data_IF_405387324843
#
_entry.id   IF_405387324843
#
_cell.length_a   1.000
_cell.length_b   1.000
_cell.length_c   1.000
_cell.angle_alpha   90.00
_cell.angle_beta   90.00
_cell.angle_gamma   90.00
#
_symmetry.space_group_name_H-M   'P 1'
#
loop_
_entity.id
_entity.type
_entity.pdbx_description
1 polymer ?
#
# COMPACT_ATOMS: atom_id res chain seq x y z
N UNK A 1 9.15 -7.15 -19.51
CA UNK A 1 8.24 -7.44 -17.88
C UNK A 1 6.96 -8.34 -18.21
N UNK A 2 6.22 -7.96 -19.00
CA UNK A 2 4.97 -9.16 -19.13
C UNK A 2 5.48 -10.28 -19.97
N UNK A 3 6.29 -10.30 -21.59
CA UNK A 3 6.37 -11.45 -21.78
C UNK A 3 6.93 -12.37 -20.80
N UNK A 4 7.60 -12.28 -19.82
CA UNK A 4 8.18 -12.58 -18.88
C UNK A 4 7.39 -13.33 -17.50
N UNK A 5 6.15 -13.01 -17.61
CA UNK A 5 4.70 -13.20 -16.54
C UNK A 5 4.82 -12.16 -15.41
N UNK A 6 5.03 -11.13 -15.71
CA UNK A 6 4.38 -9.94 -15.10
C UNK A 6 2.96 -9.07 -15.49
N UNK A 7 2.39 -9.46 -14.66
CA UNK A 7 0.66 -8.96 -14.88
C UNK A 7 -0.15 -7.72 -14.05
N UNK A 8 0.82 -7.55 -13.16
CA UNK A 8 0.26 -5.80 -12.74
C UNK A 8 1.71 -5.11 -12.41
N UNK A 9 1.37 -3.37 -12.92
CA UNK A 9 2.50 -2.94 -12.57
C UNK A 9 2.33 -1.59 -11.84
N UNK A 10 2.86 -1.58 -10.41
CA UNK A 10 2.30 -0.40 -10.03
C UNK A 10 3.52 0.86 -9.97
N UNK A 11 2.97 1.80 -11.14
CA UNK A 11 4.21 2.91 -11.45
C UNK A 11 3.65 3.91 -10.69
N UNK A 12 4.86 4.50 -10.02
CA UNK A 12 4.98 5.80 -9.23
C UNK A 12 6.03 6.96 -9.93
N UNK A 13 5.81 8.04 -9.41
CA UNK A 13 7.04 9.06 -9.75
C UNK A 13 7.13 9.84 -7.99
N UNK A 14 8.77 10.01 -8.03
CA UNK A 14 8.56 10.44 -6.89
C UNK A 14 8.66 11.92 -5.93
N UNK A 15 8.08 12.59 -7.21
CA UNK A 15 7.48 13.81 -7.11
C UNK A 15 6.26 14.19 -7.68
N UNK A 16 5.73 12.51 -7.95
CA UNK A 16 4.27 12.70 -8.27
C UNK A 16 3.85 13.72 -9.22
N UNK A 17 4.71 13.33 -10.38
CA UNK A 17 4.09 14.28 -12.10
C UNK A 17 3.75 13.02 -12.89
N UNK A 18 2.81 13.26 -13.15
CA UNK A 18 2.03 11.98 -13.88
C UNK A 18 2.47 11.60 -15.43
N UNK A 19 3.52 13.09 -15.52
CA UNK A 19 4.11 13.21 -16.74
C UNK A 19 4.83 12.07 -16.56
N UNK A 20 5.57 11.83 -16.08
CA UNK A 20 7.09 10.77 -15.70
C UNK A 20 6.17 9.67 -15.84
N UNK A 21 5.11 9.43 -15.43
CA UNK A 21 4.66 7.63 -15.60
C UNK A 21 3.85 7.76 -16.60
N UNK A 22 3.68 8.16 -17.45
CA UNK A 22 2.23 8.44 -18.57
C UNK A 22 3.12 7.49 -19.44
N UNK A 23 4.26 7.52 -20.04
CA UNK A 23 5.12 6.52 -20.89
C UNK A 23 4.80 5.24 -20.52
N UNK A 24 5.10 5.18 -18.76
CA UNK A 24 4.76 3.65 -18.52
C UNK A 24 3.80 3.18 -18.32
N UNK A 25 2.59 3.77 -17.62
CA UNK A 25 1.64 3.27 -17.69
C UNK A 25 0.87 2.85 -19.22
N UNK A 26 0.89 3.70 -20.25
CA UNK A 26 0.52 3.72 -21.48
C UNK A 26 1.32 2.06 -22.26
N UNK A 27 2.46 2.02 -22.13
CA UNK A 27 3.12 0.64 -22.28
C UNK A 27 2.30 -0.68 -21.97
N UNK A 28 2.55 -0.09 -20.16
CA UNK A 28 1.90 -1.66 -19.11
C UNK A 28 0.42 -1.84 -20.36
N UNK A 29 -0.68 -0.69 -20.35
CA UNK A 29 -1.50 -1.09 -20.78
C UNK A 29 -1.65 -2.02 -22.33
N UNK A 30 -0.68 -0.85 -23.17
CA UNK A 30 -0.72 -1.69 -24.79
C UNK A 30 -0.55 -3.23 -24.77
N UNK A 31 0.36 -3.98 -23.82
CA UNK A 31 0.86 -5.39 -23.77
C UNK A 31 -0.46 -5.85 -23.06
N UNK A 32 -1.44 -5.49 -22.57
CA UNK A 32 -2.80 -6.28 -21.75
C UNK A 32 -2.46 -6.18 -20.49
N UNK A 33 -1.57 -5.95 -20.33
CA UNK A 33 -1.16 -5.79 -18.58
C UNK A 33 -1.70 -4.49 -17.72
N UNK A 34 -1.88 -4.94 -16.14
CA UNK A 34 -2.94 -4.14 -14.99
C UNK A 34 -1.72 -3.07 -15.28
N UNK A 35 -2.30 -1.45 -15.45
CA UNK A 35 -1.81 -0.53 -14.80
C UNK A 35 -2.14 0.07 -13.82
N UNK A 36 -1.39 0.11 -12.82
CA UNK A 36 -1.65 0.94 -11.60
C UNK A 36 -0.47 2.27 -11.39
N UNK A 37 -1.74 3.25 -11.70
CA UNK A 37 -1.01 4.52 -10.94
C UNK A 37 -1.03 4.77 -10.15
N UNK A 38 -0.28 5.54 -8.71
CA UNK A 38 0.38 6.03 -7.52
C UNK A 38 0.90 7.36 -6.89
N UNK A 39 0.02 7.44 -6.41
CA UNK A 39 0.34 8.86 -5.18
C UNK A 39 0.94 8.00 -4.46
N UNK A 40 2.12 8.75 -4.18
CA UNK A 40 3.38 8.70 -2.92
C UNK A 40 3.01 9.52 -2.05
N UNK A 41 2.49 9.06 -1.41
CA UNK A 41 2.19 9.80 -0.26
C UNK A 41 2.86 10.51 0.82
N UNK A 42 3.20 11.92 1.20
CA UNK A 42 3.44 13.06 1.71
C UNK A 42 2.61 13.69 2.88
N UNK A 43 3.33 14.60 3.52
CA UNK A 43 2.90 15.40 4.47
C UNK A 43 3.12 17.10 4.57
N UNK A 44 3.24 18.18 3.48
CA UNK A 44 3.68 19.24 3.16
C UNK A 44 2.25 20.27 3.68
N UNK A 45 2.76 21.88 3.56
CA UNK A 45 1.99 22.86 3.52
C UNK A 45 1.56 22.86 1.83
N UNK A 46 2.14 21.98 0.87
CA UNK A 46 1.69 22.09 -0.79
C UNK A 46 0.75 20.79 -0.23
N UNK A 47 0.63 19.63 0.58
CA UNK A 47 -0.06 18.65 -0.07
C UNK A 47 -1.33 18.48 1.18
N UNK A 48 -2.37 18.65 0.55
CA UNK A 48 -3.64 19.00 1.13
C UNK A 48 -4.65 17.60 0.25
N UNK A 49 -5.77 17.60 0.82
CA UNK A 49 -6.54 16.74 -0.11
C UNK A 49 -6.93 17.01 -1.03
N UNK A 50 -7.21 18.43 -1.14
CA UNK A 50 -7.39 18.47 -2.44
C UNK A 50 -6.57 18.63 -3.80
N UNK A 51 -5.09 18.53 -3.61
CA UNK A 51 -4.20 18.11 -4.28
C UNK A 51 -4.28 16.88 -4.50
N UNK A 52 -4.04 15.77 -3.68
CA UNK A 52 -4.17 14.31 -3.94
C UNK A 52 -5.14 13.63 -4.66
N UNK A 53 -6.31 14.72 -4.47
CA UNK A 53 -7.55 14.28 -5.27
C UNK A 53 -7.23 14.82 -7.12
N UNK A 54 -7.07 16.18 -7.23
CA UNK A 54 -6.39 16.56 -8.22
C UNK A 54 -5.48 15.70 -9.10
N UNK A 55 -4.40 15.17 -8.70
CA UNK A 55 -3.62 14.03 -8.49
C UNK A 55 -4.13 13.17 -9.22
N UNK A 56 -5.21 12.35 -8.13
CA UNK A 56 -5.66 11.07 -8.76
C UNK A 56 -6.94 11.45 -10.06
N UNK A 57 -7.21 12.69 -10.17
CA UNK A 57 -7.88 13.17 -11.43
C UNK A 57 -6.86 12.78 -12.64
N UNK A 58 -6.09 13.43 -12.40
CA UNK A 58 -4.92 13.43 -13.66
C UNK A 58 -4.14 11.90 -13.69
N UNK A 59 -4.39 11.28 -12.92
CA UNK A 59 -4.21 9.67 -13.07
C UNK A 59 -5.12 9.05 -13.91
N UNK A 60 -6.14 8.84 -13.50
CA UNK A 60 -7.05 8.31 -14.43
C UNK A 60 -7.16 8.95 -16.16
N UNK A 61 -7.48 9.73 -15.75
CA UNK A 61 -7.16 10.92 -17.38
C UNK A 61 -5.77 10.11 -18.13
N UNK A 62 -5.17 9.36 -17.33
CA UNK A 62 -4.22 8.39 -18.26
C UNK A 62 -4.59 7.30 -18.88
N UNK A 63 -6.12 6.66 -18.09
CA UNK A 63 -6.78 5.59 -18.30
C UNK A 63 -5.68 4.49 -17.69
N UNK A 64 -5.62 4.71 -15.99
CA UNK A 64 -5.40 3.56 -15.16
C UNK A 64 -6.07 2.79 -14.87
N UNK A 65 -5.95 1.33 -14.45
CA UNK A 65 -6.88 0.69 -14.36
C UNK A 65 -7.33 0.43 -12.53
N UNK A 66 -6.59 1.29 -11.94
CA UNK A 66 -6.16 1.77 -10.48
C UNK A 66 -5.51 2.25 -10.12
N UNK A 67 -5.69 2.86 -8.49
CA UNK A 67 -4.50 3.71 -7.80
C UNK A 67 -4.10 2.95 -6.71
N UNK A 68 -3.18 3.33 -6.65
CA UNK A 68 -2.43 3.25 -5.41
C UNK A 68 -2.31 4.38 -4.55
N UNK A 69 -2.05 4.14 -3.42
CA UNK A 69 -1.76 4.84 -1.78
C UNK A 69 -0.27 4.52 -1.60
N UNK A 70 0.62 5.10 -1.82
CA UNK A 70 1.81 4.48 -1.34
C UNK A 70 2.00 5.38 -0.24
N UNK A 71 2.69 5.28 1.04
CA UNK A 71 3.20 5.54 1.98
C UNK A 71 4.34 4.55 2.61
N UNK A 72 5.63 4.80 2.04
CA UNK A 72 6.90 4.69 1.80
C UNK A 72 7.88 4.71 3.79
N UNK A 73 7.03 5.90 3.93
CA UNK A 73 8.08 6.48 5.23
C UNK A 73 6.95 6.09 6.22
N UNK A 74 5.91 5.40 6.29
CA UNK A 74 4.52 5.28 7.80
C UNK A 74 4.36 6.40 8.37
N UNK A 75 4.36 7.31 7.61
CA UNK A 75 3.86 8.71 8.07
C UNK A 75 2.13 9.11 8.22
N UNK A 76 1.33 8.43 7.40
CA UNK A 76 0.01 8.24 7.05
C UNK A 76 -0.63 8.03 8.06
N UNK A 77 -1.36 8.69 8.51
CA UNK A 77 -2.14 8.88 10.53
C UNK A 77 -3.22 8.06 9.79
N UNK A 78 -4.10 7.27 10.81
CA UNK A 78 -5.05 6.40 10.70
C UNK A 78 -6.57 7.23 9.55
N UNK A 79 -6.82 8.86 10.68
CA UNK A 79 -7.77 9.68 10.26
C UNK A 79 -7.67 9.85 8.97
N UNK A 80 -6.09 10.53 8.16
CA UNK A 80 -5.86 11.00 7.21
C UNK A 80 -6.40 9.52 5.86
N UNK A 81 -5.77 8.43 6.41
CA UNK A 81 -6.48 7.20 5.68
C UNK A 81 -7.90 7.49 4.99
N UNK A 82 -8.67 7.09 6.44
CA UNK A 82 -9.95 7.45 6.23
C UNK A 82 -10.55 8.52 5.49
N UNK A 83 -9.82 9.51 5.79
CA UNK A 83 -10.49 10.56 4.87
C UNK A 83 -9.88 10.52 3.22
N UNK A 84 -8.90 10.68 3.24
CA UNK A 84 -8.57 10.30 1.90
C UNK A 84 -9.02 9.03 1.05
N UNK A 85 -9.09 7.83 1.56
CA UNK A 85 -9.77 7.11 0.85
C UNK A 85 -11.51 7.45 0.59
N UNK A 86 -12.18 7.93 1.66
CA UNK A 86 -13.56 7.91 1.55
C UNK A 86 -13.70 9.18 0.46
N UNK A 87 -12.90 10.67 0.17
CA UNK A 87 -13.03 11.00 -0.69
C UNK A 87 -12.99 10.63 -2.23
N UNK A 88 -12.10 9.74 -2.47
CA UNK A 88 -11.35 9.11 -3.64
C UNK A 88 -12.51 8.56 -3.99
N UNK A 89 -13.50 7.91 -3.31
CA UNK A 89 -13.87 6.76 -3.24
C UNK A 89 -15.95 7.44 -3.68
N UNK A 90 -15.89 8.73 -2.93
CA UNK A 90 -17.08 8.99 -3.54
C UNK A 90 -16.83 10.12 -4.64
N UNK A 91 -15.99 10.64 -5.21
CA UNK A 91 -16.04 11.24 -6.43
C UNK A 91 -15.73 9.92 -7.64
N UNK A 92 -14.57 9.00 -7.58
CA UNK A 92 -13.80 8.42 -8.92
C UNK A 92 -14.78 6.44 -8.24
N UNK A 93 -14.86 6.24 -9.69
CA UNK A 93 -15.60 4.82 -9.51
C UNK A 93 -13.80 4.24 -10.09
N UNK A 94 -13.42 3.96 -9.13
CA UNK A 94 -11.89 3.06 -9.36
C UNK A 94 -11.18 2.59 -8.10
N UNK A 95 -10.47 1.10 -8.66
CA UNK A 95 -10.28 0.87 -7.87
C UNK A 95 -9.15 0.88 -6.80
N UNK A 96 -9.18 1.08 -5.75
CA UNK A 96 -7.91 1.89 -4.72
C UNK A 96 -6.87 0.77 -4.01
N UNK A 97 -5.54 0.78 -3.90
CA UNK A 97 -5.33 0.11 -3.02
C UNK A 97 -4.50 0.47 -1.94
N UNK A 98 -4.04 0.36 -0.98
CA UNK A 98 -2.79 0.89 0.13
C UNK A 98 -2.21 -0.35 0.69
N UNK A 99 -0.90 1.18 0.57
CA UNK A 99 0.58 0.34 0.95
C UNK A 99 1.11 0.96 1.95
N UNK A 100 1.30 0.67 3.36
CA UNK A 100 2.18 1.31 4.29
C UNK A 100 2.96 0.64 5.16
N UNK A 101 3.90 1.57 5.21
CA UNK A 101 4.95 0.93 5.49
C UNK A 101 4.88 0.69 7.69
N UNK A 102 5.28 0.22 8.16
CA UNK A 102 5.02 0.11 9.55
C UNK A 102 6.08 0.46 10.41
N UNK A 103 6.90 1.28 9.69
CA UNK A 103 8.12 1.87 10.37
C UNK A 103 7.70 2.66 11.58
N UNK A 104 6.68 3.49 11.88
CA UNK A 104 6.05 4.15 12.57
C UNK A 104 4.97 3.79 13.65
N UNK A 105 4.70 2.39 13.34
CA UNK A 105 3.60 1.40 14.35
C UNK A 105 2.13 2.50 13.95
N UNK A 106 1.96 3.18 12.84
CA UNK A 106 0.58 3.91 12.28
C UNK A 106 -0.30 2.75 11.51
N UNK A 107 0.70 1.90 10.71
CA UNK A 107 0.25 1.41 8.87
C UNK A 107 -0.88 0.36 9.43
N UNK A 108 -0.78 -0.39 10.13
CA UNK A 108 -2.23 -0.83 11.19
C UNK A 108 -3.47 -0.50 11.04
N UNK A 109 -3.57 0.14 12.12
CA UNK A 109 -4.40 1.04 12.35
C UNK A 109 -4.83 2.09 10.86
N UNK A 110 -3.93 2.41 10.12
CA UNK A 110 -3.95 3.52 8.61
C UNK A 110 -4.45 2.34 7.73
N UNK A 111 -4.48 1.29 7.86
CA UNK A 111 -5.21 0.11 6.95
C UNK A 111 -6.24 -0.41 7.15
N UNK A 112 -6.58 -0.31 8.19
CA UNK A 112 -8.09 -0.73 9.35
C UNK A 112 -8.64 0.18 8.85
N UNK A 113 -8.68 1.79 9.00
CA UNK A 113 -8.87 2.46 8.81
C UNK A 113 -9.36 2.78 7.28
N UNK A 114 -8.48 2.79 6.13
CA UNK A 114 -8.71 2.64 5.19
C UNK A 114 -10.01 1.52 4.64
N UNK A 115 -9.99 0.45 5.32
CA UNK A 115 -11.13 -0.25 4.59
C UNK A 115 -12.20 -0.09 5.14
N UNK A 116 -12.55 0.33 6.62
CA UNK A 116 -13.52 0.91 7.16
C UNK A 116 -13.94 2.09 5.61
N UNK A 117 -12.97 2.83 5.26
CA UNK A 117 -13.44 4.10 4.27
C UNK A 117 -13.61 3.66 2.87
N UNK A 118 -13.98 1.93 2.44
CA UNK A 118 -14.30 1.44 1.42
C UNK A 118 -12.68 1.04 0.33
N UNK A 119 -11.70 0.85 0.69
CA UNK A 119 -10.44 0.98 -0.05
C UNK A 119 -10.46 -0.45 -0.14
N UNK A 120 -10.28 -0.71 -1.89
CA UNK A 120 -10.64 -1.96 -2.60
C UNK A 120 -8.88 -3.44 -2.07
N UNK A 121 -8.25 -2.99 -1.66
CA UNK A 121 -7.02 -4.03 -1.62
C UNK A 121 -6.11 -3.01 -0.83
N UNK A 122 -5.62 -3.98 0.22
CA UNK A 122 -4.41 -3.29 0.82
C UNK A 122 -3.14 -4.32 0.71
N UNK A 123 -1.89 -3.70 1.04
CA UNK A 123 -0.88 -4.78 1.32
C UNK A 123 -0.52 -5.08 2.38
N UNK A 124 0.33 -6.08 2.47
CA UNK A 124 1.23 -6.46 3.70
C UNK A 124 2.22 -7.48 3.66
N UNK A 125 3.00 -8.03 4.39
CA UNK A 125 3.71 -9.19 4.61
C UNK A 125 3.32 -10.27 5.26
N UNK A 126 4.00 -11.27 4.79
CA UNK A 126 3.50 -12.58 5.69
C UNK A 126 4.33 -12.18 7.56
N UNK A 127 3.67 -13.06 8.25
CA UNK A 127 4.22 -12.55 9.55
C UNK A 127 5.18 -12.19 9.94
N UNK A 128 6.40 -13.29 9.63
CA UNK A 128 7.68 -13.48 9.71
C UNK A 128 8.73 -12.62 9.26
N UNK A 129 7.90 -11.88 8.24
CA UNK A 129 8.85 -10.68 7.41
C UNK A 129 8.24 -9.59 7.14
N UNK A 130 7.41 -9.45 8.26
CA UNK A 130 6.86 -8.06 8.57
C UNK A 130 6.63 -7.33 9.74
N UNK A 131 6.46 -6.29 9.95
CA UNK A 131 6.74 -4.96 10.99
C UNK A 131 8.50 -4.60 10.74
N UNK A 132 8.63 -3.32 11.78
CA UNK A 132 9.64 -2.44 11.66
C UNK A 132 9.50 -1.83 10.27
N UNK A 133 10.65 -2.02 9.31
CA UNK A 133 10.87 -1.17 8.65
C UNK A 133 9.66 -1.79 7.12
N UNK A 134 9.41 -2.73 7.28
CA UNK A 134 8.17 -2.95 6.65
C UNK A 134 6.98 -3.29 6.47
N UNK A 135 6.03 -4.30 6.79
CA UNK A 135 4.35 -3.61 6.29
C UNK A 135 3.61 -4.75 7.58
N UNK A 136 2.79 -4.43 7.55
CA UNK A 136 1.52 -5.12 8.29
C UNK A 136 1.60 -6.62 8.16
N UNK A 137 1.38 -6.93 9.17
CA UNK A 137 1.12 -8.85 9.06
C UNK A 137 0.52 -9.13 8.79
N UNK A 138 0.49 -9.92 6.98
CA UNK A 138 -0.90 -10.60 6.79
C UNK A 138 -1.48 -11.28 7.34
N UNK A 139 -1.73 -12.37 8.56
CA UNK A 139 -1.96 -13.15 9.33
C UNK A 139 -2.88 -11.96 10.56
N UNK A 140 -2.12 -10.89 10.87
CA UNK A 140 -3.29 -10.43 11.75
C UNK A 140 -4.45 -9.73 11.40
N UNK A 141 -3.84 -8.89 9.75
CA UNK A 141 -4.74 -8.02 9.63
C UNK A 141 -6.19 -9.52 8.75
N UNK A 142 -5.86 -10.71 8.21
CA UNK A 142 -6.60 -11.61 8.25
C UNK A 142 -7.64 -12.19 9.17
N UNK A 143 -6.94 -11.87 10.48
CA UNK A 143 -7.61 -12.57 12.04
C UNK A 143 -8.53 -11.48 11.93
N UNK A 144 -8.18 -10.01 12.14
CA UNK A 144 -8.74 -9.01 12.31
C UNK A 144 -10.17 -8.62 11.76
N UNK A 145 -9.98 -9.17 10.46
CA UNK A 145 -11.10 -8.59 9.31
C UNK A 145 -12.46 -10.26 9.42
N UNK A 146 -11.54 -11.30 9.74
CA UNK A 146 -12.50 -12.38 9.85
C UNK A 146 -14.26 -12.28 10.58
N UNK A 147 -14.92 -12.79 9.92
CA UNK A 147 -16.45 -12.47 10.24
C UNK A 147 -17.16 -11.04 10.42
N UNK A 148 -16.24 -10.10 9.98
CA UNK A 148 -16.95 -8.66 9.94
C UNK A 148 -17.52 -9.06 8.17
N UNK A 149 -17.98 -7.60 8.04
CA UNK A 149 -18.30 -7.32 6.15
C UNK A 149 -17.19 -7.51 5.17
N UNK A 150 -16.11 -7.13 5.85
CA UNK A 150 -14.94 -7.25 4.99
C UNK A 150 -13.81 -8.75 5.34
N UNK A 151 -14.35 -9.81 5.48
CA UNK A 151 -13.77 -10.95 5.39
C UNK A 151 -13.63 -11.07 4.54
N UNK A 152 -11.68 -11.47 4.33
CA UNK A 152 -11.18 -11.84 3.32
C UNK A 152 -10.75 -13.45 2.52
N UNK A 153 -11.99 -14.22 3.30
CA UNK A 153 -11.71 -15.31 2.99
C UNK A 153 -10.68 -16.40 2.91
N UNK A 154 -9.09 -15.67 3.33
CA UNK A 154 -8.21 -16.38 3.27
C UNK A 154 -7.93 -17.81 4.81
N UNK A 155 -7.19 -18.43 4.35
CA UNK A 155 -6.74 -19.34 5.63
C UNK A 155 -5.56 -19.10 6.17
N UNK A 156 -6.09 -18.97 7.29
CA UNK A 156 -4.63 -18.28 8.05
C UNK A 156 -4.25 -19.69 8.45
N UNK A 157 -4.52 -20.77 8.69
CA UNK A 157 -3.77 -21.97 8.68
C UNK A 157 -2.77 -21.90 7.63
N UNK A 158 -2.90 -21.65 6.35
CA UNK A 158 -2.13 -21.86 5.37
C UNK A 158 -0.92 -20.83 5.49
N UNK A 159 -1.30 -19.19 5.97
CA UNK A 159 -0.63 -18.23 5.60
C UNK A 159 0.51 -18.53 7.24
N UNK A 160 0.11 -19.74 8.32
CA UNK A 160 0.97 -19.75 9.37
C UNK A 160 2.32 -20.33 8.91
N UNK A 161 1.58 -21.84 7.76
CA UNK A 161 2.30 -22.56 6.98
C UNK A 161 3.30 -21.92 6.11
N UNK A 162 3.18 -20.89 5.47
CA UNK A 162 4.23 -20.12 4.58
C UNK A 162 4.98 -19.23 6.11
N UNK A 163 4.93 -18.82 7.04
CA UNK A 163 5.37 -17.84 7.54
C UNK A 163 6.08 -18.57 8.60
N UNK A 164 6.16 -20.52 8.83
CA UNK A 164 6.95 -20.65 9.93
C UNK A 164 7.99 -20.85 8.52
N UNK A 165 8.09 -21.39 6.97
CA UNK A 165 8.97 -21.35 6.12
C UNK A 165 9.60 -20.27 6.10
N UNK A 166 8.95 -18.87 5.87
CA UNK A 166 10.03 -17.37 5.84
C UNK A 166 10.50 -17.43 7.04
N UNK A 167 10.51 -17.67 8.24
CA UNK A 167 10.98 -17.59 9.73
C UNK A 167 12.27 -18.57 9.70
N UNK A 168 12.32 -19.47 8.84
CA UNK A 168 13.47 -20.03 8.81
C UNK A 168 14.45 -19.94 7.55
N UNK A 169 13.74 -19.61 6.89
CA UNK A 169 14.54 -18.55 5.97
C UNK A 169 15.15 -17.14 6.38
N UNK A 170 14.55 -16.61 7.28
CA UNK A 170 15.15 -15.21 7.28
C UNK A 170 16.57 -15.26 8.55
N UNK A 171 16.38 -16.28 9.12
CA UNK A 171 17.31 -16.49 9.86
C UNK A 171 18.74 -16.67 8.89
N UNK A 172 18.88 -16.91 7.93
CA UNK A 172 19.61 -17.17 6.98
C UNK A 172 20.63 -15.55 6.57
N UNK A 173 19.98 -14.80 6.75
CA UNK A 173 20.02 -13.59 6.43
C UNK A 173 20.33 -12.52 7.31
N UNK A 174 20.24 -13.12 8.39
CA UNK A 174 20.35 -12.57 9.61
C UNK A 174 21.97 -10.88 9.75
N UNK A 175 22.98 -11.31 8.72
CA UNK A 175 23.92 -10.39 8.61
C UNK A 175 23.24 -8.95 8.06
N UNK A 176 22.08 -9.08 7.68
CA UNK A 176 21.86 -7.97 6.56
C UNK A 176 20.40 -7.36 7.37
N UNK A 177 19.76 -7.78 8.85
CA UNK A 177 19.09 -7.47 9.33
C UNK A 177 19.48 -5.29 9.93
N UNK A 178 18.61 -4.54 10.01
CA UNK A 178 18.73 -3.50 10.37
C UNK A 178 18.54 -3.30 11.99
N UNK A 179 19.19 -2.55 12.67
CA UNK A 179 19.01 -2.45 14.08
C UNK A 179 17.92 -1.70 14.86
N UNK A 180 16.83 -1.44 14.29
CA UNK A 180 15.63 -0.99 14.48
C UNK A 180 14.72 -2.28 15.63
N UNK A 181 14.24 -1.83 17.24
CA UNK A 181 13.17 -2.56 17.50
C UNK A 181 12.13 -1.61 17.99
N UNK A 182 11.17 -2.43 17.50
CA UNK A 182 9.82 -1.78 17.06
C UNK A 182 9.76 -1.10 16.67
N UNK A 183 9.16 0.40 16.61
CA UNK A 183 8.84 1.54 16.46
C UNK A 183 9.68 2.44 16.29
N UNK A 184 10.10 3.55 14.86
CA UNK A 184 11.12 4.44 14.68
C UNK A 184 9.95 5.90 15.00
N UNK A 185 9.21 6.64 16.24
CA UNK A 185 9.19 7.84 16.51
C UNK A 185 9.68 9.19 15.80
N UNK A 186 11.08 9.18 15.45
CA UNK A 186 11.10 10.44 15.11
C UNK A 186 11.03 10.82 13.50
N UNK A 187 10.45 10.14 12.99
CA UNK A 187 10.10 10.13 11.89
C UNK A 187 8.77 11.11 11.99
N UNK A 188 7.79 10.85 13.14
CA UNK A 188 6.75 11.55 13.42
C UNK A 188 6.92 12.92 14.16
N UNK A 189 7.94 13.29 13.92
CA UNK A 189 8.31 14.57 14.66
C UNK A 189 9.16 15.07 13.35
N UNK A 190 9.57 14.90 12.17
CA UNK A 190 10.59 14.91 11.62
C UNK A 190 9.77 16.32 10.14
#
# INVERSE_FOLDING_TARGET
>A
AVKNGMDVFRVFDAMNDPRNMKAALQAVRSHGAHAQGTLSYTTSPAHTLQTWLDLTEQLLETGVDSIAIKDMSGILTPMAAYELVSEIKKRYDVRLHLHCHATTGMAEMALLKAIEAGVDGVDTAISSMSATYGHPATEALVATLAGTEHDTGLDILKLENIAAYFREVRKKYHAFEGQLKGYDSRILVA
#
